data_IF_997698064908
#
_entry.id   IF_997698064908
#
_cell.length_a   1.000
_cell.length_b   1.000
_cell.length_c   1.000
_cell.angle_alpha   90.00
_cell.angle_beta   90.00
_cell.angle_gamma   90.00
#
_symmetry.space_group_name_H-M   'P 1'
#
loop_
_entity.id
_entity.type
_entity.pdbx_description
1 polymer ?
#
# COMPACT_ATOMS: atom_id res chain seq x y z
N UNK A 1 30.66 6.85 -10.16
CA UNK A 1 29.82 7.27 -11.61
C UNK A 1 31.19 8.18 -11.93
N UNK A 2 31.25 8.72 -12.89
CA UNK A 2 32.44 9.25 -13.11
C UNK A 2 31.60 10.46 -13.18
N UNK A 3 32.50 12.24 -13.08
CA UNK A 3 32.21 13.71 -12.65
C UNK A 3 31.59 13.92 -13.87
N UNK A 4 31.08 15.15 -13.99
CA UNK A 4 31.08 15.59 -14.59
C UNK A 4 31.85 16.33 -15.72
N UNK A 5 33.07 16.69 -15.00
CA UNK A 5 34.12 17.62 -15.84
C UNK A 5 35.18 16.14 -16.52
N UNK A 6 34.82 14.85 -16.44
CA UNK A 6 35.10 13.91 -16.83
C UNK A 6 34.56 13.47 -18.25
N UNK A 7 33.01 13.64 -17.90
CA UNK A 7 32.33 13.28 -19.28
C UNK A 7 32.54 14.96 -20.20
N UNK A 8 32.32 15.74 -19.91
CA UNK A 8 32.50 16.77 -20.83
C UNK A 8 33.82 16.45 -21.80
N UNK A 9 34.74 16.23 -20.59
CA UNK A 9 36.41 15.76 -21.15
C UNK A 9 36.67 14.37 -22.52
N UNK A 10 35.79 13.83 -21.80
CA UNK A 10 35.65 12.40 -22.91
C UNK A 10 34.67 13.12 -24.35
N UNK A 11 33.40 14.01 -23.92
CA UNK A 11 32.51 14.22 -25.40
C UNK A 11 33.49 14.95 -26.23
N UNK A 12 34.56 15.62 -25.91
CA UNK A 12 35.24 16.79 -26.80
C UNK A 12 36.32 15.63 -27.14
N UNK A 13 36.81 14.92 -26.72
CA UNK A 13 37.41 14.09 -27.15
C UNK A 13 36.52 12.88 -28.39
N UNK A 14 35.77 12.61 -27.81
CA UNK A 14 34.78 11.78 -29.14
C UNK A 14 34.55 12.47 -30.18
N UNK A 15 33.84 13.61 -30.00
CA UNK A 15 33.90 14.66 -31.52
C UNK A 15 35.42 15.04 -32.42
N UNK A 16 35.97 14.78 -31.71
CA UNK A 16 37.38 15.18 -32.22
C UNK A 16 37.87 13.44 -33.35
N UNK A 17 37.58 12.16 -32.63
CA UNK A 17 37.64 11.48 -33.49
C UNK A 17 36.58 11.30 -34.42
N UNK A 18 35.73 11.57 -34.42
CA UNK A 18 34.34 11.65 -35.09
C UNK A 18 34.40 12.08 -36.43
N UNK A 19 35.17 13.20 -36.11
CA UNK A 19 35.06 14.56 -37.06
C UNK A 19 36.44 14.52 -37.71
N UNK A 20 37.24 12.77 -37.79
CA UNK A 20 38.75 12.66 -38.98
C UNK A 20 39.45 13.75 -37.87
N UNK A 21 39.61 14.52 -37.46
CA UNK A 21 40.38 15.25 -36.30
C UNK A 21 41.91 14.64 -36.16
N UNK A 22 41.91 13.58 -35.65
CA UNK A 22 42.91 12.64 -34.92
C UNK A 22 44.33 12.54 -36.41
N UNK A 23 44.67 13.09 -36.87
CA UNK A 23 46.01 12.49 -37.88
C UNK A 23 47.21 11.81 -37.33
N UNK A 24 47.25 10.66 -38.20
CA UNK A 24 48.45 9.84 -37.57
C UNK A 24 47.67 8.78 -36.97
N UNK A 25 46.94 8.42 -36.45
CA UNK A 25 45.93 7.11 -35.79
C UNK A 25 44.45 7.02 -35.81
N UNK A 26 43.93 5.59 -35.45
CA UNK A 26 43.37 5.08 -36.26
C UNK A 26 42.79 3.96 -34.59
N UNK A 27 41.29 4.60 -34.52
CA UNK A 27 40.53 3.51 -33.69
C UNK A 27 40.11 1.77 -34.28
N UNK A 28 41.43 0.64 -33.56
CA UNK A 28 40.80 -0.69 -34.14
C UNK A 28 40.20 -1.39 -32.38
N UNK A 29 39.22 -1.72 -33.12
CA UNK A 29 37.83 -2.41 -31.44
C UNK A 29 39.14 -1.98 -30.49
N UNK A 30 38.27 -0.88 -30.47
CA UNK A 30 39.01 -0.30 -29.05
C UNK A 30 39.91 0.30 -28.75
N UNK A 31 41.21 0.44 -29.25
CA UNK A 31 42.63 0.71 -28.91
C UNK A 31 43.09 1.52 -30.36
N UNK A 32 43.78 2.87 -29.89
CA UNK A 32 44.33 3.67 -30.81
C UNK A 32 45.36 2.86 -31.28
N UNK A 33 45.57 3.24 -32.22
CA UNK A 33 47.07 2.46 -33.53
C UNK A 33 47.29 3.74 -34.13
N UNK A 34 48.56 3.49 -34.50
CA UNK A 34 49.23 4.73 -35.32
C UNK A 34 49.58 4.70 -36.99
N UNK A 35 48.79 5.30 -37.55
CA UNK A 35 48.73 5.07 -39.09
C UNK A 35 50.46 5.83 -39.54
N UNK A 36 50.49 5.18 -40.60
CA UNK A 36 51.86 5.46 -41.54
C UNK A 36 53.00 4.84 -40.95
N UNK A 37 54.34 5.02 -41.91
CA UNK A 37 55.60 4.35 -41.80
C UNK A 37 55.77 3.65 -39.64
N UNK A 38 55.15 4.24 -39.49
CA UNK A 38 55.49 3.74 -37.68
C UNK A 38 54.32 3.06 -37.39
N UNK A 39 53.59 2.38 -38.15
CA UNK A 39 52.47 1.36 -37.92
C UNK A 39 52.80 -0.01 -37.23
N UNK A 40 54.21 -0.14 -38.12
CA UNK A 40 54.73 -1.50 -37.49
C UNK A 40 55.22 -1.61 -36.12
N UNK A 41 55.26 -0.23 -35.41
CA UNK A 41 55.39 -0.42 -34.01
C UNK A 41 54.06 -0.78 -32.95
N UNK A 42 53.04 -0.51 -33.84
CA UNK A 42 51.61 -1.12 -33.36
C UNK A 42 51.47 -2.47 -33.38
N UNK A 43 52.74 -3.14 -34.56
CA UNK A 43 52.04 -4.76 -35.00
C UNK A 43 51.79 -5.44 -33.83
N UNK A 44 52.42 -5.61 -32.87
CA UNK A 44 52.82 -6.26 -31.26
C UNK A 44 51.19 -6.26 -30.65
N UNK A 45 50.16 -4.63 -31.59
CA UNK A 45 48.51 -4.79 -30.45
C UNK A 45 47.97 -5.35 -31.00
N UNK A 46 47.73 -5.96 -32.65
CA UNK A 46 46.45 -6.39 -33.31
C UNK A 46 47.09 -7.44 -34.04
N UNK A 47 47.89 -8.48 -33.64
CA UNK A 47 48.20 -9.61 -34.40
C UNK A 47 47.63 -10.87 -33.41
N UNK A 48 46.97 -11.93 -33.84
CA UNK A 48 46.07 -12.52 -33.04
C UNK A 48 47.23 -13.64 -32.58
N UNK A 49 46.67 -14.53 -31.47
CA UNK A 49 48.03 -15.32 -30.21
C UNK A 49 48.85 -16.11 -31.24
N UNK A 50 47.78 -16.79 -31.84
CA UNK A 50 48.04 -17.52 -33.17
C UNK A 50 49.17 -17.08 -34.05
N UNK A 51 48.83 -16.10 -34.53
CA UNK A 51 50.52 -15.18 -35.42
C UNK A 51 51.28 -15.47 -35.15
N UNK A 52 51.34 -14.57 -33.52
CA UNK A 52 52.29 -14.51 -32.58
C UNK A 52 53.37 -15.10 -32.39
N UNK A 53 52.52 -16.83 -31.73
CA UNK A 53 53.16 -18.15 -32.14
C UNK A 53 54.05 -18.34 -33.03
N UNK A 54 53.12 -18.74 -34.30
CA UNK A 54 53.87 -18.94 -35.72
C UNK A 54 54.84 -18.23 -35.57
N UNK A 55 54.98 -16.98 -36.23
CA UNK A 55 56.41 -15.89 -36.17
C UNK A 55 56.88 -16.09 -35.69
N UNK A 56 56.72 -16.05 -34.20
CA UNK A 56 57.92 -16.17 -33.40
C UNK A 56 58.89 -17.58 -34.04
N UNK A 57 58.07 -18.88 -34.02
CA UNK A 57 58.36 -20.01 -33.99
C UNK A 57 59.18 -19.92 -35.51
N UNK A 58 59.17 -19.21 -36.32
CA UNK A 58 59.67 -19.35 -37.73
C UNK A 58 60.61 -18.42 -37.83
N UNK A 59 60.48 -17.13 -37.30
CA UNK A 59 61.74 -16.43 -37.04
C UNK A 59 62.92 -17.32 -35.69
N UNK A 60 62.73 -17.92 -34.89
CA UNK A 60 63.19 -18.73 -34.15
C UNK A 60 63.88 -20.03 -35.08
N UNK A 61 63.23 -20.41 -35.65
CA UNK A 61 63.46 -21.37 -36.64
C UNK A 61 64.76 -21.20 -37.89
N UNK A 62 64.35 -20.10 -38.61
CA UNK A 62 65.02 -19.47 -39.35
C UNK A 62 66.27 -19.05 -39.28
N UNK A 63 66.42 -18.55 -37.81
CA UNK A 63 67.60 -18.22 -37.43
C UNK A 63 68.92 -19.19 -36.54
N UNK A 64 67.47 -20.37 -36.24
CA UNK A 64 68.51 -21.35 -36.00
C UNK A 64 68.87 -22.16 -37.37
N UNK A 65 68.22 -21.98 -38.07
CA UNK A 65 69.11 -22.54 -39.49
C UNK A 65 70.01 -22.28 -40.33
N UNK A 66 70.07 -20.77 -40.15
CA UNK A 66 71.18 -19.42 -40.37
C UNK A 66 71.87 -19.69 -39.80
N UNK A 67 72.53 -20.10 -38.69
CA UNK A 67 73.07 -20.21 -37.93
C UNK A 67 74.12 -21.38 -37.90
N UNK A 68 73.56 -22.46 -38.39
CA UNK A 68 74.07 -23.69 -38.98
C UNK A 68 75.44 -22.92 -40.49
N UNK A 69 74.74 -21.98 -41.43
CA UNK A 69 75.74 -22.19 -42.16
C UNK A 69 76.72 -21.33 -42.08
N UNK A 70 76.78 -20.49 -40.64
CA UNK A 70 77.92 -19.41 -40.59
C UNK A 70 79.32 -20.27 -40.42
N UNK A 71 80.44 -19.35 -40.80
CA UNK A 71 81.75 -20.51 -40.23
C UNK A 71 81.81 -19.99 -39.04
N UNK A 72 81.20 -20.50 -37.53
CA UNK A 72 81.80 -20.43 -36.31
C UNK A 72 82.28 -21.67 -35.36
N UNK A 73 83.04 -21.55 -34.51
CA UNK A 73 83.23 -23.13 -33.76
C UNK A 73 82.09 -23.63 -33.31
N UNK A 74 81.55 -24.95 -33.47
CA UNK A 74 80.67 -26.13 -33.36
C UNK A 74 80.07 -25.87 -31.43
N UNK A 75 81.20 -25.13 -30.77
CA UNK A 75 80.57 -24.79 -29.18
C UNK A 75 79.81 -23.23 -29.29
N UNK A 76 80.56 -22.27 -30.19
CA UNK A 76 80.00 -20.81 -30.29
C UNK A 76 78.33 -21.41 -30.31
N UNK A 77 78.27 -21.99 -31.80
CA UNK A 77 76.97 -22.22 -32.74
C UNK A 77 76.04 -23.15 -31.57
N UNK A 78 76.55 -24.17 -30.66
CA UNK A 78 75.46 -24.80 -29.90
C UNK A 78 74.83 -23.63 -28.62
N UNK A 79 75.84 -23.15 -27.89
CA UNK A 79 75.94 -21.47 -27.58
C UNK A 79 74.44 -21.30 -27.85
N UNK A 80 75.08 -20.41 -28.97
CA UNK A 80 73.75 -19.17 -29.74
C UNK A 80 72.53 -19.92 -29.86
N UNK A 81 72.25 -21.58 -30.13
CA UNK A 81 70.91 -22.23 -30.36
C UNK A 81 70.19 -22.42 -29.00
N UNK A 82 70.99 -22.39 -28.07
CA UNK A 82 70.41 -22.63 -26.05
C UNK A 82 69.84 -21.26 -25.98
N UNK A 83 70.87 -20.08 -26.06
CA UNK A 83 70.38 -18.74 -26.03
C UNK A 83 69.24 -18.44 -26.87
N UNK A 84 69.25 -18.67 -28.30
CA UNK A 84 68.05 -18.15 -29.36
C UNK A 84 66.54 -18.91 -28.19
N UNK A 85 66.33 -20.01 -28.10
CA UNK A 85 65.11 -21.03 -27.53
C UNK A 85 65.10 -20.42 -26.67
N UNK A 86 65.85 -19.98 -25.24
CA UNK A 86 65.67 -19.44 -24.39
C UNK A 86 64.89 -18.28 -24.17
N UNK A 87 65.57 -17.34 -25.31
CA UNK A 87 64.92 -15.97 -25.22
C UNK A 87 63.45 -16.59 -26.09
N UNK A 88 63.25 -17.45 -26.84
CA UNK A 88 61.55 -18.01 -27.08
C UNK A 88 61.00 -17.84 -26.46
N UNK A 89 61.40 -19.02 -25.19
CA UNK A 89 60.72 -19.21 -24.05
C UNK A 89 60.29 -18.07 -22.92
N UNK A 90 61.46 -17.28 -22.51
CA UNK A 90 60.88 -15.93 -22.36
C UNK A 90 59.96 -15.22 -22.98
N UNK A 91 59.52 -14.95 -24.58
CA UNK A 91 58.74 -14.76 -25.20
C UNK A 91 57.36 -14.94 -25.18
N UNK A 92 57.39 -16.02 -25.14
CA UNK A 92 56.08 -17.03 -24.83
C UNK A 92 55.30 -16.51 -23.57
N UNK A 93 56.35 -17.21 -22.59
CA UNK A 93 55.72 -16.85 -21.18
C UNK A 93 55.72 -15.23 -21.01
N UNK A 94 56.00 -14.13 -21.59
CA UNK A 94 55.69 -12.73 -21.62
C UNK A 94 54.24 -12.53 -22.11
N UNK A 95 54.55 -13.05 -23.25
CA UNK A 95 53.36 -12.79 -23.94
C UNK A 95 51.86 -13.65 -24.35
N UNK A 96 51.53 -14.50 -23.96
CA UNK A 96 50.67 -15.36 -23.79
C UNK A 96 50.53 -16.12 -22.03
N UNK A 97 51.46 -16.88 -21.30
CA UNK A 97 51.28 -17.40 -20.10
C UNK A 97 50.83 -16.10 -18.91
N UNK A 98 51.56 -15.20 -19.40
CA UNK A 98 51.53 -14.11 -17.59
C UNK A 98 50.33 -13.97 -18.06
N UNK A 99 49.56 -12.81 -19.48
CA UNK A 99 48.48 -11.88 -19.51
C UNK A 99 47.17 -13.29 -19.19
N UNK A 100 47.82 -14.51 -20.06
CA UNK A 100 46.28 -15.56 -19.85
C UNK A 100 45.94 -15.54 -18.00
N UNK A 101 47.34 -15.70 -17.14
CA UNK A 101 46.87 -15.78 -15.66
C UNK A 101 46.63 -14.52 -15.19
N UNK A 102 46.99 -13.42 -15.93
CA UNK A 102 46.04 -12.41 -15.18
C UNK A 102 44.43 -12.40 -15.63
N UNK A 103 43.87 -12.66 -16.94
CA UNK A 103 42.54 -12.74 -17.28
C UNK A 103 42.06 -13.88 -15.99
N UNK A 104 42.90 -14.97 -15.36
CA UNK A 104 42.44 -15.91 -14.45
C UNK A 104 41.98 -15.67 -13.56
N UNK A 105 43.05 -14.37 -12.55
CA UNK A 105 43.07 -13.35 -11.54
C UNK A 105 41.74 -12.71 -11.92
N UNK A 106 41.26 -11.82 -12.47
CA UNK A 106 40.41 -10.99 -12.77
C UNK A 106 38.62 -11.83 -12.68
N UNK A 107 38.86 -13.26 -13.60
CA UNK A 107 37.82 -13.79 -13.54
C UNK A 107 37.49 -14.62 -12.36
N UNK A 108 38.28 -14.59 -11.17
CA UNK A 108 38.32 -15.53 -10.06
C UNK A 108 37.42 -14.05 -9.58
N UNK A 109 38.03 -12.80 -9.68
CA UNK A 109 37.52 -11.68 -8.78
C UNK A 109 36.13 -11.45 -9.37
N UNK A 110 35.65 -11.72 -10.55
CA UNK A 110 34.45 -11.73 -10.96
C UNK A 110 33.40 -12.89 -10.40
N UNK A 111 33.72 -13.55 -10.02
CA UNK A 111 32.83 -14.91 -9.56
C UNK A 111 32.65 -14.96 -8.31
N UNK A 112 33.78 -14.58 -7.84
CA UNK A 112 33.83 -14.40 -6.34
C UNK A 112 32.53 -12.95 -5.57
N UNK A 113 32.06 -12.37 -6.83
CA UNK A 113 31.51 -11.11 -6.31
C UNK A 113 32.31 -9.98 -5.97
N UNK A 114 33.76 -10.13 -6.07
CA UNK A 114 34.70 -8.89 -5.59
C UNK A 114 34.43 -7.57 -7.08
N UNK A 115 34.26 -6.77 -6.39
CA UNK A 115 34.24 -5.38 -7.21
C UNK A 115 35.62 -5.70 -8.45
N UNK A 116 35.18 -5.53 -9.87
CA UNK A 116 36.38 -5.78 -11.19
C UNK A 116 37.32 -5.01 -10.75
N UNK A 117 38.33 -5.08 -11.01
CA UNK A 117 39.46 -4.20 -11.15
C UNK A 117 39.28 -3.29 -12.30
N UNK A 118 39.41 -1.97 -12.81
CA UNK A 118 40.16 -1.99 -13.98
C UNK A 118 41.25 -2.12 -14.94
N UNK A 119 41.31 -4.17 -14.85
CA UNK A 119 42.37 -4.30 -15.53
C UNK A 119 42.42 -4.23 -17.08
N UNK A 120 42.82 -3.19 -17.87
CA UNK A 120 43.07 -3.34 -19.46
C UNK A 120 44.14 -3.95 -19.96
N UNK A 121 43.98 -5.21 -20.93
CA UNK A 121 45.00 -5.39 -21.42
C UNK A 121 45.24 -4.52 -22.81
N UNK A 122 46.27 -3.91 -23.37
CA UNK A 122 46.45 -2.99 -24.22
C UNK A 122 46.86 -3.73 -25.50
N UNK A 123 45.84 -5.03 -26.08
CA UNK A 123 46.35 -5.90 -27.01
C UNK A 123 44.26 -6.14 -27.83
N UNK A 124 44.80 -6.44 -29.29
CA UNK A 124 43.16 -6.35 -29.57
C UNK A 124 43.36 -8.37 -30.17
N UNK A 125 44.07 -9.25 -29.73
CA UNK A 125 43.53 -10.57 -29.97
C UNK A 125 42.92 -11.39 -28.87
N UNK A 126 43.37 -12.51 -29.32
CA UNK A 126 41.71 -13.07 -28.14
C UNK A 126 41.96 -13.13 -27.08
N UNK A 127 43.33 -12.96 -26.48
CA UNK A 127 43.02 -12.76 -24.60
C UNK A 127 42.78 -11.59 -24.61
N UNK A 128 42.97 -10.41 -25.40
CA UNK A 128 42.32 -9.31 -24.96
C UNK A 128 40.96 -9.00 -25.10
N UNK A 129 40.47 -9.60 -26.16
CA UNK A 129 38.78 -9.77 -26.09
C UNK A 129 38.68 -10.54 -25.17
N UNK A 130 38.86 -11.72 -24.66
CA UNK A 130 38.28 -12.47 -23.31
C UNK A 130 38.55 -11.58 -22.27
N UNK A 131 39.25 -10.68 -21.94
CA UNK A 131 39.47 -10.04 -20.88
C UNK A 131 38.54 -8.57 -21.16
N UNK A 132 38.46 -8.25 -22.05
CA UNK A 132 37.04 -6.94 -21.99
C UNK A 132 35.45 -7.82 -21.90
N UNK A 133 35.28 -9.12 -22.27
CA UNK A 133 34.00 -10.26 -22.17
C UNK A 133 34.30 -10.22 -19.93
N UNK A 134 35.01 -10.69 -19.94
CA UNK A 134 35.33 -10.75 -18.18
C UNK A 134 34.82 -9.51 -17.33
N UNK A 135 35.60 -8.31 -18.15
CA UNK A 135 34.85 -7.14 -17.57
C UNK A 135 34.03 -6.69 -17.40
N UNK A 136 33.41 -6.78 -19.07
CA UNK A 136 31.92 -6.71 -19.07
C UNK A 136 30.77 -7.46 -18.62
N UNK A 137 31.55 -8.66 -18.08
CA UNK A 137 30.48 -9.71 -17.42
C UNK A 137 30.41 -9.12 -15.85
N UNK A 138 31.49 -8.96 -15.17
CA UNK A 138 31.86 -8.39 -13.81
C UNK A 138 30.73 -7.02 -13.61
N UNK A 139 30.86 -6.40 -14.54
CA UNK A 139 29.75 -5.24 -14.91
C UNK A 139 28.33 -5.47 -14.32
N UNK A 140 28.30 -6.09 -15.52
CA UNK A 140 26.52 -6.82 -15.76
C UNK A 140 26.27 -7.34 -14.05
N UNK A 141 27.36 -7.98 -13.67
CA UNK A 141 26.74 -8.80 -12.55
C UNK A 141 26.91 -7.53 -11.59
N UNK A 142 27.83 -6.67 -11.21
CA UNK A 142 27.72 -5.90 -10.18
C UNK A 142 25.98 -5.41 -10.35
N UNK A 143 25.84 -4.73 -11.53
CA UNK A 143 24.43 -4.38 -11.75
C UNK A 143 23.56 -4.93 -11.07
N UNK A 144 23.01 -6.09 -11.58
CA UNK A 144 22.51 -6.93 -11.66
C UNK A 144 22.41 -6.81 -9.48
N UNK A 145 23.37 -7.40 -9.02
CA UNK A 145 23.59 -7.01 -7.36
C UNK A 145 23.14 -5.71 -6.83
N UNK A 146 23.48 -4.69 -7.28
CA UNK A 146 23.35 -3.46 -6.98
C UNK A 146 21.50 -3.57 -7.26
N UNK A 147 20.65 -3.59 -8.47
CA UNK A 147 19.39 -3.72 -8.69
C UNK A 147 19.01 -4.27 -7.71
N UNK A 148 19.30 -6.01 -7.47
CA UNK A 148 18.52 -6.41 -6.39
C UNK A 148 18.46 -5.74 -4.82
N UNK A 149 19.63 -6.03 -4.41
CA UNK A 149 19.89 -4.46 -3.04
C UNK A 149 19.20 -3.96 -3.20
N UNK A 150 19.12 -2.95 -4.25
CA UNK A 150 18.15 -1.89 -3.90
C UNK A 150 16.36 -2.37 -4.43
N UNK A 151 15.96 -3.08 -4.68
CA UNK A 151 14.57 -3.77 -4.69
C UNK A 151 14.37 -4.23 -3.07
N UNK A 152 15.18 -5.16 -2.55
CA UNK A 152 15.40 -5.55 -1.24
C UNK A 152 14.83 -4.33 -0.27
N UNK A 153 15.85 -3.37 -0.36
CA UNK A 153 15.45 -2.28 0.59
C UNK A 153 14.15 -1.86 0.39
N UNK A 154 13.87 -1.57 -0.57
CA UNK A 154 12.39 -1.29 -1.24
C UNK A 154 11.49 -2.51 -0.71
N UNK A 155 11.21 -3.65 -0.37
CA UNK A 155 10.57 -4.57 0.24
C UNK A 155 11.20 -4.33 1.64
N UNK A 156 11.54 -4.44 1.98
CA UNK A 156 12.15 -3.74 3.72
C UNK A 156 11.11 -2.89 3.93
N UNK A 157 11.06 -1.82 3.35
CA UNK A 157 10.39 -0.67 3.44
C UNK A 157 8.85 -0.71 3.56
N UNK A 158 8.25 -1.66 2.44
CA UNK A 158 7.22 -1.85 1.94
C UNK A 158 6.45 -2.41 3.25
N UNK A 159 7.23 -3.92 3.82
CA UNK A 159 7.00 -4.44 5.08
C UNK A 159 6.97 -4.14 6.54
N UNK A 160 8.07 -2.80 6.50
CA UNK A 160 7.64 -2.37 7.63
C UNK A 160 6.43 -1.06 7.86
N UNK A 161 5.91 -1.14 6.43
CA UNK A 161 4.47 -0.20 6.09
C UNK A 161 3.34 -0.65 6.39
N UNK A 162 3.24 -1.76 6.33
CA UNK A 162 2.36 -3.03 6.32
C UNK A 162 2.13 -3.58 7.61
N UNK A 163 3.37 -3.81 8.24
CA UNK A 163 3.57 -3.66 9.90
C UNK A 163 2.78 -3.03 10.70
N UNK A 164 2.94 -1.39 10.34
CA UNK A 164 2.29 -0.06 11.22
C UNK A 164 1.02 -0.07 10.47
N UNK A 165 0.69 -0.19 9.44
CA UNK A 165 -1.12 -0.62 8.66
C UNK A 165 -1.80 -1.44 9.47
N UNK A 166 -1.33 -2.60 9.72
CA UNK A 166 -1.43 -3.85 9.96
C UNK A 166 -1.94 -3.65 12.04
N UNK A 167 -1.29 -2.75 12.62
CA UNK A 167 -1.62 -2.46 14.17
C UNK A 167 -2.31 -0.76 14.12
N UNK A 168 -2.59 -0.16 12.75
CA UNK A 168 -3.32 0.94 12.84
C UNK A 168 -4.96 0.04 12.56
N UNK A 169 -5.04 -0.78 12.00
CA UNK A 169 -5.80 -1.38 11.73
C UNK A 169 -6.44 -2.76 12.71
N UNK A 170 -5.66 -3.35 13.42
CA UNK A 170 -5.92 -3.77 14.73
C UNK A 170 -6.99 -2.59 15.78
N UNK A 171 -6.26 -1.18 15.94
CA UNK A 171 -6.53 -0.24 16.97
C UNK A 171 -7.98 0.25 16.68
N UNK A 172 -8.55 0.32 15.25
CA UNK A 172 -9.62 1.10 14.66
C UNK A 172 -10.79 -0.25 14.71
N UNK A 173 -10.18 -1.36 14.89
CA UNK A 173 -11.13 -2.76 15.14
C UNK A 173 -11.48 -2.80 16.13
N UNK A 174 -10.62 -3.06 17.25
CA UNK A 174 -10.91 -2.36 18.44
C UNK A 174 -11.56 -1.07 18.40
N UNK A 175 -11.51 -0.52 18.19
CA UNK A 175 -12.14 1.28 18.66
C UNK A 175 -13.96 1.03 17.90
N UNK A 176 -14.11 -0.05 16.62
CA UNK A 176 -15.34 -0.57 16.24
C UNK A 176 -16.32 -1.10 17.18
N UNK A 177 -15.39 -2.25 17.73
CA UNK A 177 -15.74 -3.18 18.25
C UNK A 177 -16.62 -2.61 20.06
N UNK A 178 -15.74 -1.72 20.60
CA UNK A 178 -16.20 -0.96 21.23
C UNK A 178 -17.71 -0.31 21.18
N UNK A 179 -17.91 0.70 19.87
CA UNK A 179 -18.44 1.00 19.36
C UNK A 179 -20.29 0.42 18.81
N UNK A 180 -19.79 -0.84 18.61
CA UNK A 180 -20.50 -2.27 18.23
C UNK A 180 -21.14 -2.32 19.64
N UNK A 181 -20.37 -2.30 20.79
CA UNK A 181 -20.70 -2.99 22.09
C UNK A 181 -21.83 -1.62 22.53
N UNK A 182 -21.27 -0.23 22.40
CA UNK A 182 -21.82 0.57 23.06
C UNK A 182 -23.26 0.74 22.29
N UNK A 183 -23.35 0.67 20.76
CA UNK A 183 -24.51 0.81 19.89
C UNK A 183 -25.61 -0.42 20.37
N UNK A 184 -25.21 -1.86 20.78
CA UNK A 184 -25.97 -3.13 21.62
C UNK A 184 -26.56 -2.48 22.82
N UNK A 185 -25.68 -1.89 23.86
CA UNK A 185 -26.19 -1.84 25.21
C UNK A 185 -27.32 -0.04 24.66
N UNK A 186 -27.12 0.38 23.69
CA UNK A 186 -28.04 1.28 23.45
C UNK A 186 -29.64 0.88 22.81
N UNK A 187 -29.21 -0.14 22.29
CA UNK A 187 -30.30 -1.28 21.80
C UNK A 187 -31.28 -1.96 22.76
N UNK A 188 -30.57 -2.32 23.61
CA UNK A 188 -30.63 -3.20 24.95
C UNK A 188 -32.20 -2.28 26.04
N UNK A 189 -31.24 -0.60 25.75
CA UNK A 189 -32.32 0.53 26.39
C UNK A 189 -33.45 0.52 26.07
N UNK A 190 -33.02 0.82 24.70
CA UNK A 190 -34.54 0.84 23.87
C UNK A 190 -35.60 0.26 24.22
N UNK A 191 -35.19 -1.55 23.98
CA UNK A 191 -35.97 -2.39 24.05
C UNK A 191 -36.85 -2.42 25.57
N UNK A 192 -36.22 -2.02 26.55
CA UNK A 192 -36.46 -1.79 27.98
C UNK A 192 -37.61 -0.88 27.95
N UNK A 193 -37.09 0.54 27.36
CA UNK A 193 -37.81 1.63 27.17
C UNK A 193 -39.37 1.52 26.69
N UNK A 194 -39.13 0.74 25.58
CA UNK A 194 -40.65 0.06 24.80
C UNK A 194 -41.53 -0.93 25.34
N UNK A 195 -40.81 -1.52 25.93
CA UNK A 195 -41.42 -2.38 27.22
C UNK A 195 -41.91 -1.71 28.12
N UNK A 196 -41.52 -1.19 28.34
CA UNK A 196 -42.22 -0.15 29.67
C UNK A 196 -43.19 0.77 29.27
N UNK A 197 -42.86 1.25 28.20
CA UNK A 197 -43.76 2.00 27.49
C UNK A 197 -45.32 0.99 27.16
N UNK A 198 -45.31 -0.36 26.73
CA UNK A 198 -46.43 -0.83 26.72
C UNK A 198 -47.37 -1.53 27.55
N UNK A 199 -46.51 -1.41 28.66
CA UNK A 199 -46.89 -2.27 30.03
C UNK A 199 -47.83 -1.37 30.25
N UNK A 200 -47.17 0.14 30.38
CA UNK A 200 -47.83 1.26 30.71
C UNK A 200 -49.07 2.20 30.18
N UNK A 201 -49.10 1.83 28.41
CA UNK A 201 -50.07 1.98 27.84
C UNK A 201 -50.98 1.01 28.32
N UNK A 202 -50.97 -0.55 28.29
CA UNK A 202 -51.97 -1.68 28.91
C UNK A 202 -52.22 -1.50 30.43
N UNK A 203 -51.94 -1.10 31.29
CA UNK A 203 -52.59 -0.40 32.40
C UNK A 203 -53.36 0.90 32.19
N UNK A 204 -52.63 1.91 31.44
CA UNK A 204 -53.60 3.13 31.24
C UNK A 204 -55.03 2.55 29.81
N UNK A 205 -55.07 1.40 29.48
CA UNK A 205 -56.17 0.84 28.99
C UNK A 205 -57.05 0.54 29.78
N UNK A 206 -56.69 -0.32 31.10
CA UNK A 206 -57.33 -0.73 32.19
C UNK A 206 -58.03 0.36 32.86
N UNK A 207 -57.33 0.99 32.99
CA UNK A 207 -57.87 2.55 33.92
C UNK A 207 -58.94 2.87 33.08
N UNK A 208 -58.50 3.62 31.73
CA UNK A 208 -59.84 3.73 31.11
C UNK A 208 -61.16 3.18 31.17
N UNK A 209 -61.30 1.42 31.07
CA UNK A 209 -61.75 0.97 30.86
C UNK A 209 -62.79 1.20 32.02
N UNK A 210 -62.15 1.05 33.19
CA UNK A 210 -63.03 1.37 34.82
C UNK A 210 -63.47 2.32 34.87
N UNK A 211 -62.74 3.40 34.56
CA UNK A 211 -63.55 4.59 34.72
C UNK A 211 -64.41 4.94 33.38
N UNK A 212 -64.93 3.92 32.23
CA UNK A 212 -65.44 4.22 31.44
C UNK A 212 -66.81 3.47 32.20
N UNK A 213 -66.51 2.12 32.71
CA UNK A 213 -67.66 1.28 33.57
C UNK A 213 -68.06 2.11 34.79
N UNK A 214 -67.64 2.98 35.60
CA UNK A 214 -67.90 4.01 36.61
C UNK A 214 -68.75 5.29 35.81
N UNK A 215 -68.64 5.71 34.77
CA UNK A 215 -69.44 7.07 33.99
C UNK A 215 -69.88 6.02 33.74
N UNK A 216 -70.54 5.02 33.35
CA UNK A 216 -71.88 4.04 33.03
C UNK A 216 -72.55 4.10 34.02
N UNK A 217 -72.51 3.77 35.66
CA UNK A 217 -73.20 3.34 36.65
C UNK A 217 -73.37 4.65 37.50
N UNK A 218 -72.54 5.73 36.71
CA UNK A 218 -72.80 7.28 37.43
C UNK A 218 -74.03 7.94 37.12
N UNK A 219 -73.91 7.46 35.08
CA UNK A 219 -75.67 7.37 34.26
C UNK A 219 -76.39 6.53 34.83
N UNK A 220 -76.53 5.63 35.05
CA UNK A 220 -77.81 4.75 35.90
C UNK A 220 -78.34 5.61 37.11
N UNK A 221 -77.59 5.93 37.84
CA UNK A 221 -77.53 6.61 39.02
C UNK A 221 -78.46 7.93 38.83
N UNK A 222 -77.91 8.69 38.26
CA UNK A 222 -78.61 9.89 37.44
C UNK A 222 -79.92 9.72 36.63
N UNK A 223 -79.94 8.89 36.47
CA UNK A 223 -81.43 8.39 35.73
C UNK A 223 -82.44 7.97 36.59
N UNK A 224 -81.93 7.74 37.87
CA UNK A 224 -83.15 7.56 38.77
C UNK A 224 -82.97 8.79 39.74
N UNK A 225 -81.88 9.13 39.52
CA UNK A 225 -82.25 10.28 40.40
C UNK A 225 -83.32 11.37 39.47
N UNK A 226 -83.10 11.71 38.27
CA UNK A 226 -84.44 12.12 37.16
C UNK A 226 -85.78 11.65 37.58
N UNK A 227 -85.89 10.26 37.80
CA UNK A 227 -87.04 9.24 38.20
C UNK A 227 -87.80 9.94 39.38
N UNK A 228 -87.10 9.74 40.37
CA UNK A 228 -87.77 10.45 41.58
C UNK A 228 -88.08 11.71 41.40
N UNK A 229 -86.96 12.99 41.39
CA UNK A 229 -87.42 14.03 40.89
C UNK A 229 -88.80 14.37 40.44
N UNK A 230 -89.22 13.99 39.16
CA UNK A 230 -89.96 13.48 38.04
C UNK A 230 -91.45 13.20 39.30
N UNK A 231 -91.11 12.13 39.81
CA UNK A 231 -92.27 11.42 41.14
C UNK A 231 -92.68 12.96 42.12
N UNK A 232 -91.40 13.25 42.88
CA UNK A 232 -91.67 14.56 43.68
C UNK A 232 -92.57 15.92 42.61
N UNK A 233 -92.02 16.26 41.98
CA UNK A 233 -92.73 16.87 41.15
C UNK A 233 -94.35 16.87 40.91
N UNK A 234 -94.52 14.97 40.28
CA UNK A 234 -96.12 14.57 39.98
C UNK A 234 -96.80 14.96 41.71
N UNK A 235 -96.10 14.36 42.95
CA UNK A 235 -96.56 14.70 44.27
C UNK A 235 -96.75 15.92 44.61
N UNK A 236 -96.20 16.74 44.39
CA UNK A 236 -96.14 18.41 44.39
C UNK A 236 -97.40 18.72 43.78
N UNK A 237 -97.76 18.68 42.59
CA UNK A 237 -98.44 18.83 41.76
C UNK A 237 -99.85 18.52 42.39
N UNK A 238 -99.99 17.02 42.91
CA UNK A 238 -101.43 16.22 43.69
C UNK A 238 -101.59 17.46 44.78
N UNK A 239 -100.68 17.38 45.77
CA UNK A 239 -100.65 18.71 46.70
C UNK A 239 -101.20 19.94 46.56
N UNK A 240 -100.85 20.59 45.71
CA UNK A 240 -101.51 21.43 45.06
C UNK A 240 -102.48 21.44 44.59
N UNK A 241 -103.54 20.60 43.89
CA UNK A 241 -104.99 19.93 43.42
C UNK A 241 -105.26 20.04 44.77
N UNK A 242 -105.22 19.27 46.12
CA UNK A 242 -105.93 18.92 47.62
C UNK A 242 -105.76 20.27 47.85
N UNK A 243 -104.77 21.25 47.85
CA UNK A 243 -104.37 22.59 48.31
C UNK A 243 -106.20 23.77 47.74
N UNK A 244 -106.23 23.73 46.50
CA UNK A 244 -107.22 23.89 45.59
C UNK A 244 -108.53 23.52 46.37
N UNK A 245 -108.45 22.21 46.46
CA UNK A 245 -109.82 21.81 46.90
C UNK A 245 -109.88 21.97 48.41
N UNK A 246 -109.16 22.08 49.40
CA UNK A 246 -109.12 22.61 50.84
C UNK A 246 -109.55 24.14 50.68
N UNK A 247 -108.65 25.23 49.83
CA UNK A 247 -109.21 26.82 49.44
C UNK A 247 -110.78 26.79 49.05
N UNK A 248 -111.41 25.97 47.91
CA UNK A 248 -113.12 25.83 47.74
C UNK A 248 -113.56 25.47 49.28
N UNK A 249 -113.05 24.53 49.60
CA UNK A 249 -114.16 23.88 50.78
C UNK A 249 -113.75 24.94 52.17
N UNK A 250 -112.70 25.75 52.29
CA UNK A 250 -112.69 27.09 53.04
C UNK A 250 -113.36 28.07 52.93
N UNK A 251 -113.80 28.36 51.43
CA UNK A 251 -114.51 29.50 50.83
C UNK A 251 -116.07 29.22 50.98
N UNK A 252 -116.57 27.79 51.08
CA UNK A 252 -117.49 27.13 51.36
C UNK A 252 -118.31 27.18 52.94
N UNK A 253 -117.09 27.34 53.51
CA UNK A 253 -116.95 27.12 55.16
C UNK A 253 -117.18 28.68 55.38
N UNK A 254 -116.48 29.41 54.75
CA UNK A 254 -116.70 31.10 55.00
C UNK A 254 -118.28 31.80 54.37
N UNK A 255 -118.69 31.18 53.30
CA UNK A 255 -120.27 31.42 53.19
C UNK A 255 -120.91 31.09 54.19
N UNK A 256 -120.64 29.59 54.50
CA UNK A 256 -121.95 29.10 55.42
C UNK A 256 -121.37 29.72 56.53
N UNK A 257 -120.63 30.07 57.23
CA UNK A 257 -120.30 30.36 58.74
C UNK A 257 -120.92 32.17 58.83
N UNK A 258 -120.43 32.89 57.47
CA UNK A 258 -121.35 34.16 57.00
C UNK A 258 -122.87 33.74 57.36
N UNK A 259 -123.21 33.10 56.17
CA UNK A 259 -124.89 32.71 56.30
C UNK A 259 -125.38 32.61 57.85
N UNK A 260 -124.81 32.35 59.11
CA UNK A 260 -125.37 31.29 59.67
C UNK A 260 -124.92 32.78 60.71
N UNK A 261 -123.98 33.61 60.69
CA UNK A 261 -123.96 34.94 61.58
C UNK A 261 -124.93 36.04 61.37
N UNK A 262 -125.50 36.03 59.71
CA UNK A 262 -126.85 36.72 59.57
C UNK A 262 -128.24 35.93 60.11
N UNK A 263 -127.87 34.91 59.83
CA UNK A 263 -129.25 34.52 60.24
C UNK A 263 -129.45 34.64 61.81
N UNK A 264 -128.45 34.21 62.70
CA UNK A 264 -128.13 34.48 64.23
C UNK A 264 -128.41 36.24 64.56
N UNK A 265 -127.83 37.60 63.49
CA UNK A 265 -128.59 38.42 63.94
C UNK A 265 -129.45 38.90 63.26
N UNK A 266 -130.37 38.09 62.63
CA UNK A 266 -131.79 38.63 62.13
C UNK A 266 -132.65 37.65 62.91
N UNK A 267 -131.99 36.94 64.03
CA UNK A 267 -132.71 35.87 65.16
C UNK A 267 -132.60 36.96 66.52
N UNK A 268 -132.23 37.94 66.37
CA UNK A 268 -132.20 39.24 67.78
C UNK A 268 -132.84 40.33 67.04
#
# INVERSE_FOLDING_TARGET
MPSRDEISHSEQLYQKINNNGIKGFRLFKGIIIRRGALSWLSMFKWLSVSQRVNYALAITSLAALLFIFLPVPPAIQGGSIIVLFLLLAIYLKVQICQPVNTLLVQMKKVVSGRKPDNCHLQRVDEIGMLMRLVNQSGLNLRSLVDDVSTQISGIQAISQRVSQEGTALQSRSEETSADLQQTAAAIEEIGSAVQQTADTAAQTMTMADSTSANATEGGHIMKQTITMMQAISRDNSQIVDIIGVIDSIAFQTNILALNAAVEAARAR
#
